data_IF_507462993525
#
_entry.id   IF_507462993525
#
_cell.length_a   1.000
_cell.length_b   1.000
_cell.length_c   1.000
_cell.angle_alpha   90.00
_cell.angle_beta   90.00
_cell.angle_gamma   90.00
#
_symmetry.space_group_name_H-M   'P 1'
#
loop_
_entity.id
_entity.type
_entity.pdbx_description
1 polymer ?
#
# COMPACT_ATOMS: atom_id res chain seq x y z
N UNK A 1 -1.29 -11.19 17.19
CA UNK A 1 -0.91 -10.53 15.96
C UNK A 1 -1.72 -10.00 15.07
N UNK A 2 -2.69 -8.55 14.82
CA UNK A 2 -2.91 -7.95 13.97
C UNK A 2 -2.28 -8.26 12.54
N UNK A 3 -2.35 -9.30 11.42
CA UNK A 3 -1.55 -9.53 10.43
C UNK A 3 -1.92 -8.70 9.14
N UNK A 4 -2.07 -7.80 8.74
CA UNK A 4 -2.26 -7.49 7.29
C UNK A 4 -3.02 -8.02 6.19
N UNK A 5 -4.23 -8.10 5.80
CA UNK A 5 -4.58 -8.98 4.68
C UNK A 5 -3.73 -9.67 3.72
N UNK A 6 -4.08 -10.44 3.41
CA UNK A 6 -2.87 -11.46 2.38
C UNK A 6 -2.99 -10.57 0.98
N UNK A 7 -4.31 -9.67 0.53
CA UNK A 7 -4.03 -8.98 -0.75
C UNK A 7 -3.02 -7.45 -0.55
N UNK A 8 -2.95 -6.96 0.81
CA UNK A 8 -1.46 -5.89 0.94
C UNK A 8 -0.75 -6.85 1.19
N UNK A 9 -0.43 -7.82 1.92
CA UNK A 9 0.78 -8.27 1.99
C UNK A 9 1.47 -8.66 0.68
N UNK A 10 0.62 -8.70 -0.33
CA UNK A 10 1.49 -9.10 -1.42
C UNK A 10 1.52 -8.12 -2.47
N UNK A 11 1.31 -7.14 -1.82
CA UNK A 11 1.29 -5.55 -2.74
C UNK A 11 2.63 -5.58 -3.06
N UNK A 12 3.17 -4.87 -4.42
CA UNK A 12 4.16 -4.62 -4.87
C UNK A 12 4.89 -3.35 -4.56
N UNK A 13 3.41 -2.74 -4.26
CA UNK A 13 3.71 -1.66 -3.46
C UNK A 13 3.91 -0.92 -2.39
N UNK A 14 4.84 -0.34 -1.83
CA UNK A 14 5.32 0.29 -0.23
C UNK A 14 5.18 1.60 -0.53
N UNK A 15 4.90 2.06 1.07
CA UNK A 15 4.96 3.61 1.31
C UNK A 15 6.27 3.55 1.67
N UNK A 16 7.20 4.60 0.90
CA UNK A 16 8.44 5.24 1.02
C UNK A 16 9.17 5.07 2.95
N UNK A 17 8.50 6.40 3.15
CA UNK A 17 8.36 6.62 4.34
C UNK A 17 7.87 5.73 5.59
N UNK A 18 6.93 5.01 5.37
CA UNK A 18 6.63 4.06 6.47
C UNK A 18 7.43 2.45 6.70
N UNK A 19 7.70 2.18 4.98
CA UNK A 19 8.37 0.43 4.83
C UNK A 19 7.27 0.16 5.16
N UNK A 20 5.93 0.10 5.04
CA UNK A 20 4.99 -0.99 4.86
C UNK A 20 3.69 -0.97 3.60
N UNK A 21 3.68 -2.16 3.30
CA UNK A 21 2.68 -2.54 1.76
C UNK A 21 1.97 -1.04 1.85
N UNK A 22 1.41 -0.84 0.45
CA UNK A 22 -0.03 -0.32 0.31
C UNK A 22 -0.95 -1.24 -0.02
N UNK A 23 -2.17 -0.62 0.09
CA UNK A 23 -3.33 -1.38 -0.33
C UNK A 23 -4.27 -0.61 -1.47
N UNK A 24 -4.29 -1.12 -2.30
CA UNK A 24 -4.84 -0.88 -3.74
C UNK A 24 -6.52 -0.09 -3.39
N UNK A 25 -7.16 0.85 -3.61
CA UNK A 25 -8.87 1.15 -3.95
C UNK A 25 -9.42 0.83 -5.04
N UNK A 26 -10.28 0.95 -5.03
CA UNK A 26 -11.33 0.55 -5.80
C UNK A 26 -11.00 1.67 -7.04
N UNK A 27 -10.46 2.83 -7.07
CA UNK A 27 -10.24 4.05 -8.15
C UNK A 27 -8.50 3.14 -9.10
N UNK A 28 -8.19 2.44 -8.11
CA UNK A 28 -6.91 2.10 -8.66
C UNK A 28 -5.66 2.65 -8.22
N UNK A 29 -6.13 3.62 -7.38
CA UNK A 29 -4.91 4.04 -6.65
C UNK A 29 -4.45 3.23 -5.24
N UNK A 30 -2.96 3.49 -5.31
CA UNK A 30 -2.50 2.76 -3.69
C UNK A 30 -2.41 3.41 -2.58
N UNK A 31 -2.60 3.38 -1.55
CA UNK A 31 -2.74 4.26 -0.24
C UNK A 31 -2.08 2.83 0.66
N UNK A 32 -1.06 3.67 1.78
CA UNK A 32 -0.42 3.08 3.05
C UNK A 32 -1.22 2.75 3.84
N UNK A 33 -1.52 1.68 3.85
CA UNK A 33 -2.00 0.69 5.33
C UNK A 33 -1.89 1.39 6.79
N UNK A 34 -0.62 2.50 7.00
CA UNK A 34 -0.53 2.60 8.03
C UNK A 34 -0.63 4.13 8.72
N UNK A 35 -0.02 5.38 7.51
CA UNK A 35 -0.21 6.80 7.57
C UNK A 35 -1.25 7.13 7.04
N UNK A 36 -2.18 6.38 5.97
CA UNK A 36 -3.28 6.55 4.75
C UNK A 36 -2.56 7.70 3.43
N UNK A 37 -1.30 7.79 3.86
CA UNK A 37 -0.80 8.13 2.49
C UNK A 37 -1.22 7.67 1.00
N UNK A 38 -1.30 8.72 0.17
CA UNK A 38 -1.39 8.13 -1.36
C UNK A 38 0.20 7.34 -2.12
N UNK A 39 0.17 6.61 -2.13
CA UNK A 39 1.31 6.31 -2.90
C UNK A 39 1.54 5.85 -4.61
N UNK A 40 1.55 7.12 -4.80
CA UNK A 40 1.89 7.55 -6.13
C UNK A 40 3.04 6.43 -6.98
N UNK A 41 2.68 4.98 -7.58
CA UNK A 41 3.72 4.22 -7.97
C UNK A 41 4.02 4.88 -9.21
N UNK A 42 5.08 5.12 -9.65
CA UNK A 42 5.93 5.44 -11.51
C UNK A 42 5.39 4.14 -12.11
N UNK A 43 4.71 4.27 -12.84
CA UNK A 43 4.36 3.18 -14.11
C UNK A 43 5.52 3.42 -14.91
N UNK A 44 6.46 2.80 -15.35
CA UNK A 44 6.79 2.56 -16.60
C UNK A 44 6.25 1.60 -17.41
#
# INVERSE_FOLDING_TARGET
MSRYPRTVRSSRVKCIPCNVPAAETIDGTYVCVECGDTVIGARD
#
